data_IF_150526324496
#
_entry.id   IF_150526324496
#
_cell.length_a   1.000
_cell.length_b   1.000
_cell.length_c   1.000
_cell.angle_alpha   90.00
_cell.angle_beta   90.00
_cell.angle_gamma   90.00
#
_symmetry.space_group_name_H-M   'P 1'
#
loop_
_entity.id
_entity.type
_entity.pdbx_description
1 polymer ?
#
# COMPACT_ATOMS: atom_id res chain seq x y z
N UNK A 1 -10.97 16.06 -10.65
CA UNK A 1 -11.30 14.17 -10.88
C UNK A 1 -9.66 13.62 -11.11
N UNK A 2 -8.63 13.18 -10.39
CA UNK A 2 -7.75 12.31 -10.55
C UNK A 2 -7.24 11.26 -9.23
N UNK A 3 -8.08 10.96 -8.50
CA UNK A 3 -7.62 10.37 -7.30
C UNK A 3 -8.01 8.40 -7.40
N UNK A 4 -9.09 8.52 -9.00
CA UNK A 4 -9.38 6.52 -9.40
C UNK A 4 -8.18 6.21 -9.67
N UNK A 5 -6.77 6.98 -10.74
CA UNK A 5 -6.16 6.04 -11.59
C UNK A 5 -4.99 5.91 -10.86
N UNK A 6 -4.86 6.70 -9.13
CA UNK A 6 -3.63 5.93 -8.36
C UNK A 6 -4.09 4.65 -7.88
N UNK A 7 -5.23 4.62 -7.42
CA UNK A 7 -5.87 2.98 -6.73
C UNK A 7 -5.73 2.26 -7.87
N UNK A 8 -5.77 1.90 -9.01
CA UNK A 8 -5.83 1.28 -10.03
C UNK A 8 -4.33 0.96 -10.61
N UNK A 9 -2.99 1.97 -10.36
CA UNK A 9 -2.15 2.09 -10.41
C UNK A 9 -1.62 0.89 -9.32
N UNK A 10 -1.63 1.38 -7.76
CA UNK A 10 -0.94 0.45 -6.68
C UNK A 10 -1.42 -1.35 -6.77
N UNK A 11 -2.73 -0.91 -7.24
CA UNK A 11 -3.19 -2.50 -7.37
C UNK A 11 -2.52 -3.28 -8.87
N UNK A 12 -1.88 -2.39 -9.72
CA UNK A 12 -1.33 -3.08 -11.21
C UNK A 12 0.55 -3.63 -10.50
N UNK A 13 0.71 -3.06 -9.17
CA UNK A 13 2.24 -3.60 -8.79
C UNK A 13 2.12 -5.06 -8.33
N UNK A 14 0.78 -5.71 -7.90
CA UNK A 14 0.87 -6.97 -8.43
C UNK A 14 0.42 -7.86 -9.25
N UNK A 15 1.43 -8.82 -9.49
CA UNK A 15 1.01 -10.00 -10.30
C UNK A 15 -0.43 -10.56 -10.86
N UNK A 16 -0.78 -10.38 -11.97
CA UNK A 16 -2.20 -11.01 -12.20
C UNK A 16 -2.24 -12.26 -11.60
N UNK A 17 -2.95 -12.97 -10.56
CA UNK A 17 -2.85 -14.13 -10.22
C UNK A 17 -2.43 -13.74 -8.51
N UNK A 18 -2.14 -12.61 -8.08
CA UNK A 18 -2.67 -12.27 -6.26
C UNK A 18 -4.14 -12.14 -5.76
N UNK A 19 -4.82 -13.38 -5.26
CA UNK A 19 -6.60 -13.26 -5.19
C UNK A 19 -6.62 -12.19 -4.42
N UNK A 20 -7.52 -11.16 -4.79
CA UNK A 20 -8.04 -9.98 -4.00
C UNK A 20 -8.32 -10.22 -2.65
N UNK A 21 -8.70 -11.34 -2.66
CA UNK A 21 -9.03 -11.91 -0.83
C UNK A 21 -7.68 -12.30 0.01
N UNK A 22 -6.46 -12.03 -0.66
CA UNK A 22 -5.53 -11.92 -0.04
C UNK A 22 -5.04 -10.90 1.08
N UNK A 23 -4.74 -10.93 2.70
CA UNK A 23 -4.42 -10.36 3.62
C UNK A 23 -3.70 -9.50 3.19
N UNK A 24 -3.22 -9.34 2.07
CA UNK A 24 -2.03 -8.24 1.18
C UNK A 24 -2.77 -7.50 0.90
N UNK A 25 -4.02 -7.63 0.01
CA UNK A 25 -5.01 -6.98 -0.85
C UNK A 25 -6.24 -5.97 0.44
N UNK A 26 -6.26 -6.80 1.08
CA UNK A 26 -7.33 -6.47 2.51
C UNK A 26 -6.46 -5.10 3.08
N UNK A 27 -5.38 -5.29 3.76
CA UNK A 27 -4.09 -4.75 3.91
C UNK A 27 -4.25 -3.35 3.51
N UNK A 28 -4.20 -3.28 2.23
CA UNK A 28 -3.90 -2.08 1.21
C UNK A 28 -4.96 -1.70 1.27
N UNK A 29 -5.84 -2.06 0.94
CA UNK A 29 -6.97 -1.67 0.49
C UNK A 29 -7.52 -0.56 1.67
N UNK A 30 -7.36 -0.97 2.86
CA UNK A 30 -7.57 -0.81 4.30
C UNK A 30 -6.59 0.57 4.44
N UNK A 31 -5.26 0.34 4.30
CA UNK A 31 -4.38 1.65 4.13
C UNK A 31 -4.54 2.91 3.22
N UNK A 32 -5.42 2.61 1.97
CA UNK A 32 -5.98 3.39 0.65
C UNK A 32 -7.16 4.39 1.73
N UNK A 33 -7.79 3.36 2.22
CA UNK A 33 -9.63 3.51 2.82
C UNK A 33 -8.94 5.20 3.66
N UNK A 34 -7.49 4.65 4.49
CA UNK A 34 -7.40 5.41 5.74
C UNK A 34 -6.90 6.71 5.52
N UNK A 35 -6.28 6.63 4.26
CA UNK A 35 -5.57 7.40 3.73
C UNK A 35 -6.37 8.71 3.01
N UNK A 36 -7.37 8.02 2.09
CA UNK A 36 -8.86 9.09 1.78
C UNK A 36 -9.63 9.29 2.62
N UNK A 37 -9.49 9.35 3.81
CA UNK A 37 -10.29 9.30 5.13
C UNK A 37 -9.77 10.46 5.94
N UNK A 38 -8.13 10.34 6.03
CA UNK A 38 -7.64 11.38 6.48
C UNK A 38 -7.22 12.70 5.47
N UNK A 39 -8.21 12.93 4.21
CA UNK A 39 -8.29 13.57 3.05
C UNK A 39 -6.84 13.76 2.51
N UNK A 40 -5.81 12.72 2.60
CA UNK A 40 -4.34 13.06 1.96
C UNK A 40 -4.81 12.54 0.64
N UNK A 41 -3.51 13.00 -0.33
CA UNK A 41 -3.42 12.40 -1.58
C UNK A 41 -3.18 10.99 -1.62
N UNK A 42 -3.47 9.69 -2.09
CA UNK A 42 -2.86 8.57 -2.34
C UNK A 42 -1.92 8.78 -3.40
N UNK A 43 -0.19 8.75 -2.96
CA UNK A 43 0.52 8.85 -3.52
C UNK A 43 1.41 7.66 -3.19
N UNK A 44 2.68 7.21 -4.07
CA UNK A 44 3.68 6.24 -3.40
C UNK A 44 4.16 6.89 -1.88
N UNK A 45 4.77 8.04 -2.07
CA UNK A 45 5.03 8.61 -0.81
C UNK A 45 3.94 9.00 0.44
N UNK A 46 2.57 8.80 -0.06
CA UNK A 46 1.62 8.77 1.23
C UNK A 46 1.67 7.11 1.53
N UNK A 47 1.99 6.16 0.92
CA UNK A 47 1.39 4.77 0.91
C UNK A 47 2.95 4.27 1.97
N UNK A 48 3.71 4.62 1.05
CA UNK A 48 5.31 4.12 2.30
C UNK A 48 5.21 4.92 3.31
N UNK A 49 4.88 6.25 3.58
CA UNK A 49 5.17 6.35 5.17
C UNK A 49 3.69 5.86 6.04
N UNK A 50 2.43 5.97 5.22
CA UNK A 50 1.52 4.86 6.32
C UNK A 50 1.89 3.76 6.85
N UNK A 51 2.16 2.93 5.59
CA UNK A 51 3.08 1.69 5.70
C UNK A 51 3.90 1.21 6.83
N UNK A 52 4.97 2.43 7.00
CA UNK A 52 5.75 2.76 8.09
C UNK A 52 4.88 2.71 9.15
N UNK A 53 4.40 3.68 9.64
CA UNK A 53 3.68 4.18 10.80
C UNK A 53 2.66 2.90 11.08
N UNK A 54 2.09 1.77 9.94
CA UNK A 54 1.43 0.90 10.58
C UNK A 54 2.60 -0.55 11.05
N UNK A 55 3.66 -0.53 10.57
CA UNK A 55 5.04 -1.21 10.40
C UNK A 55 5.27 -0.86 12.49
N UNK A 56 5.18 0.54 12.45
CA UNK A 56 5.53 0.75 13.86
C UNK A 56 4.70 0.05 14.78
N UNK A 57 3.55 0.31 14.57
CA UNK A 57 2.38 0.10 15.25
C UNK A 57 1.81 -0.87 15.61
N UNK A 58 2.02 -2.06 14.67
CA UNK A 58 2.01 -3.72 14.51
C UNK A 58 2.98 -4.32 15.66
N UNK A 59 2.07 -5.05 16.33
CA UNK A 59 3.17 -6.38 16.95
C UNK A 59 2.90 -7.55 16.73
N UNK A 60 1.72 -7.97 15.79
CA UNK A 60 1.56 -8.71 15.36
C UNK A 60 2.69 -9.32 13.98
N UNK A 61 3.43 -10.67 14.47
CA UNK A 61 4.37 -10.70 13.07
C UNK A 61 3.95 -10.97 11.94
N UNK A 62 2.50 -11.75 11.66
CA UNK A 62 2.16 -11.93 10.26
C UNK A 62 1.78 -10.30 9.57
N UNK A 63 1.17 -9.67 10.41
CA UNK A 63 0.30 -8.47 9.82
C UNK A 63 1.89 -7.47 9.69
N UNK A 64 3.16 -7.91 10.04
CA UNK A 64 4.50 -7.04 9.72
C UNK A 64 4.52 -7.59 8.67
N UNK A 65 4.97 -9.11 8.26
CA UNK A 65 5.66 -9.39 7.04
C UNK A 65 4.47 -9.40 6.14
N UNK A 66 3.04 -8.86 6.51
CA UNK A 66 2.58 -8.59 5.17
C UNK A 66 2.66 -6.77 5.15
N UNK A 67 2.83 -5.90 5.82
CA UNK A 67 2.85 -4.58 5.41
C UNK A 67 4.93 -4.14 5.03
N UNK A 68 5.63 -5.24 5.41
CA UNK A 68 6.78 -5.36 4.87
C UNK A 68 7.04 -5.75 3.15
N UNK A 69 5.95 -6.81 3.35
CA UNK A 69 6.23 -6.79 2.02
C UNK A 69 5.68 -5.99 0.64
N UNK A 70 4.39 -5.39 1.11
CA UNK A 70 3.77 -4.48 0.36
C UNK A 70 4.59 -3.23 0.46
N UNK A 71 5.31 -2.85 1.56
CA UNK A 71 6.22 -1.66 0.94
C UNK A 71 6.95 -1.88 0.45
N UNK A 72 8.30 -3.43 0.64
CA UNK A 72 9.05 -3.14 -1.12
C UNK A 72 8.73 -3.29 -2.22
N UNK A 73 7.14 -4.10 -2.42
CA UNK A 73 6.41 -4.22 -4.01
C UNK A 73 6.08 -2.36 -4.35
N UNK A 74 6.26 -1.63 -3.43
CA UNK A 74 5.19 -0.54 -3.73
C UNK A 74 7.18 0.60 -4.01
N UNK A 75 7.58 0.28 -3.16
CA UNK A 75 9.23 0.71 -3.31
C UNK A 75 9.89 0.27 -4.73
N UNK A 76 9.67 -0.88 -4.81
CA UNK A 76 10.50 -1.46 -6.29
C UNK A 76 9.76 -1.64 -7.36
N UNK A 77 8.56 -0.79 -7.41
CA UNK A 77 7.66 -0.37 -8.18
C UNK A 77 7.72 0.92 -8.26
N UNK A 78 8.00 1.81 -7.85
CA UNK A 78 7.86 3.21 -7.88
C UNK A 78 9.40 3.73 -8.27
N UNK A 79 9.84 4.06 -9.62
CA UNK A 79 10.97 4.52 -10.19
C UNK A 79 11.91 5.28 -9.36
N UNK A 80 13.06 4.98 -8.98
CA UNK A 80 14.45 5.62 -8.10
C UNK A 80 14.29 6.75 -8.84
N UNK A 81 13.69 7.76 -8.33
CA UNK A 81 14.09 9.28 -8.65
C UNK A 81 15.61 9.56 -9.38
N UNK A 82 15.03 9.51 -10.56
CA UNK A 82 16.63 9.45 -11.19
C UNK A 82 16.23 11.34 -12.10
#
# INVERSE_FOLDING_TARGET
MQQISLQSKVFAYFPPGVEKSSLKFQSLGCVISELNAEGRHITNKALILKLIEKLEMTTDVIMLDVYRHLLEVIIGSTPDDA
#
